data_IF_754001582847
#
_entry.id   IF_754001582847
#
_cell.length_a   1.000
_cell.length_b   1.000
_cell.length_c   1.000
_cell.angle_alpha   90.00
_cell.angle_beta   90.00
_cell.angle_gamma   90.00
#
_symmetry.space_group_name_H-M   'P 1'
#
loop_
_entity.id
_entity.type
_entity.pdbx_description
1 polymer ?
#
# COMPACT_ATOMS: atom_id res chain seq x y z
N UNK A 1 11.11 -23.64 -22.64
CA UNK A 1 10.76 -22.29 -21.35
C UNK A 1 12.06 -21.19 -22.37
N UNK A 2 12.13 -20.13 -22.41
CA UNK A 2 12.86 -19.41 -22.83
C UNK A 2 13.37 -18.61 -21.64
N UNK A 3 14.90 -18.32 -21.75
CA UNK A 3 15.71 -18.30 -20.46
C UNK A 3 15.57 -17.00 -19.77
N UNK A 4 15.04 -16.49 -20.45
CA UNK A 4 14.30 -14.99 -19.89
C UNK A 4 13.07 -14.79 -18.63
N UNK A 5 11.99 -16.21 -19.45
CA UNK A 5 11.02 -16.43 -18.60
C UNK A 5 11.59 -16.99 -17.19
N UNK A 6 13.01 -17.79 -16.74
CA UNK A 6 13.15 -18.18 -15.80
C UNK A 6 13.97 -17.25 -15.23
N UNK A 7 14.85 -16.01 -15.58
CA UNK A 7 14.94 -15.24 -14.90
C UNK A 7 14.01 -14.33 -14.24
N UNK A 8 12.98 -13.96 -15.21
CA UNK A 8 11.63 -13.28 -14.10
C UNK A 8 11.05 -13.64 -13.58
N UNK A 9 10.81 -15.44 -13.65
CA UNK A 9 10.05 -15.63 -12.54
C UNK A 9 10.69 -16.49 -11.15
N UNK A 10 11.97 -16.98 -11.35
CA UNK A 10 12.71 -17.32 -10.56
C UNK A 10 13.66 -16.05 -8.88
N UNK A 11 12.98 -15.47 -9.72
CA UNK A 11 13.75 -14.65 -8.29
C UNK A 11 13.28 -13.19 -7.83
N UNK A 12 12.02 -13.14 -8.24
CA UNK A 12 11.01 -11.77 -7.84
C UNK A 12 10.45 -12.13 -6.38
N UNK A 13 10.53 -11.39 -5.37
CA UNK A 13 10.12 -11.54 -4.13
C UNK A 13 9.25 -10.24 -3.93
N UNK A 14 8.06 -10.60 -3.86
CA UNK A 14 6.89 -9.13 -3.44
C UNK A 14 6.63 -9.12 -2.30
N UNK A 15 6.89 -7.64 -1.80
CA UNK A 15 6.44 -6.94 -0.73
C UNK A 15 4.93 -7.10 -0.93
N UNK A 16 4.04 -7.71 -0.03
CA UNK A 16 2.30 -7.11 -0.53
C UNK A 16 1.97 -6.53 0.77
N UNK A 17 1.64 -4.93 0.10
CA UNK A 17 1.33 -3.41 0.90
C UNK A 17 -0.27 -3.53 0.61
N UNK A 18 -1.22 -3.17 2.03
CA UNK A 18 -2.67 -3.22 1.97
C UNK A 18 -3.02 -2.78 3.17
N UNK A 19 -4.06 -2.41 3.16
CA UNK A 19 -4.95 -2.17 4.63
C UNK A 19 -5.42 -3.52 4.67
N UNK A 20 -5.38 -4.63 4.26
CA UNK A 20 -5.79 -5.79 4.54
C UNK A 20 -5.90 -6.14 6.09
N UNK A 21 -5.32 -5.40 6.53
CA UNK A 21 -5.00 -6.25 8.57
C UNK A 21 -6.00 -5.44 9.08
N UNK A 22 -6.65 -4.02 8.68
CA UNK A 22 -7.53 -3.54 9.15
C UNK A 22 -8.84 -3.90 8.84
N UNK A 23 -9.26 -5.00 8.26
CA UNK A 23 -10.82 -5.71 7.89
C UNK A 23 -10.39 -6.66 8.61
N UNK A 24 -11.92 -7.53 9.01
CA UNK A 24 -12.18 -8.70 9.76
C UNK A 24 -11.63 -9.61 9.18
N UNK A 25 -11.80 -9.83 7.74
CA UNK A 25 -11.23 -10.91 7.05
C UNK A 25 -9.78 -10.77 5.97
N UNK A 26 -9.06 -9.90 6.64
CA UNK A 26 -7.85 -9.25 6.10
C UNK A 26 -6.96 -10.53 6.38
N UNK A 27 -6.68 -11.05 6.64
CA UNK A 27 -6.09 -12.57 6.64
C UNK A 27 -6.51 -13.45 5.52
N UNK A 28 -7.94 -13.36 5.64
CA UNK A 28 -7.88 -14.28 4.36
C UNK A 28 -8.14 -13.93 3.19
N UNK A 29 -8.03 -12.82 2.87
CA UNK A 29 -7.50 -11.83 1.42
C UNK A 29 -6.34 -12.05 1.19
N UNK A 30 -5.29 -11.63 2.59
CA UNK A 30 -3.98 -11.73 2.12
C UNK A 30 -3.16 -13.54 1.81
N UNK A 31 -3.75 -14.30 2.38
CA UNK A 31 -3.80 -15.65 2.03
C UNK A 31 -4.26 -15.99 0.55
N UNK A 32 -5.36 -15.61 -0.05
CA UNK A 32 -5.76 -15.57 -1.17
C UNK A 32 -4.67 -15.00 -2.11
N UNK A 33 -4.22 -14.01 -1.84
CA UNK A 33 -3.11 -12.86 -2.74
C UNK A 33 -2.18 -13.35 -2.97
N UNK A 34 -1.52 -13.96 -1.85
CA UNK A 34 -0.27 -14.80 -1.38
C UNK A 34 -0.05 -16.14 -2.73
N UNK A 35 -1.68 -16.86 -2.24
CA UNK A 35 -1.75 -18.41 -3.09
C UNK A 35 -1.21 -17.67 -4.50
N UNK A 36 -1.71 -16.67 -4.82
CA UNK A 36 -1.91 -16.31 -6.25
C UNK A 36 -1.04 -15.84 -7.00
N UNK A 37 -0.08 -15.51 -5.76
CA UNK A 37 1.36 -14.63 -6.58
C UNK A 37 2.68 -15.67 -6.80
N UNK A 38 2.37 -16.47 -5.88
CA UNK A 38 2.90 -17.87 -5.82
C UNK A 38 2.86 -18.77 -7.08
N UNK A 39 1.48 -18.92 -7.18
CA UNK A 39 0.91 -19.63 -7.94
C UNK A 39 1.45 -19.28 -9.76
N UNK A 40 1.69 -17.84 -9.84
CA UNK A 40 2.41 -17.24 -10.74
C UNK A 40 3.72 -16.92 -10.80
N UNK A 41 4.48 -18.19 -9.92
CA UNK A 41 5.83 -17.86 -9.55
C UNK A 41 6.51 -16.69 -8.93
N UNK A 42 6.11 -15.73 -8.67
CA UNK A 42 6.80 -15.23 -7.19
C UNK A 42 6.74 -15.75 -5.86
N UNK A 43 7.86 -15.36 -5.23
CA UNK A 43 7.97 -15.44 -3.94
C UNK A 43 6.92 -14.58 -3.17
N UNK A 44 6.81 -14.59 -1.98
CA UNK A 44 6.07 -13.55 -1.07
C UNK A 44 6.35 -13.37 -0.11
N UNK A 45 6.56 -12.07 1.12
CA UNK A 45 6.71 -11.86 1.96
C UNK A 45 5.85 -10.79 2.77
N UNK A 46 5.39 -10.96 3.81
CA UNK A 46 4.21 -10.50 4.49
C UNK A 46 4.88 -10.14 5.84
N UNK A 47 4.54 -8.80 6.74
CA UNK A 47 4.54 -8.41 7.89
C UNK A 47 4.30 -9.47 8.82
N UNK A 48 2.72 -9.90 8.60
CA UNK A 48 2.11 -11.02 9.27
C UNK A 48 2.75 -12.08 8.95
N UNK A 49 4.20 -12.09 8.57
CA UNK A 49 4.74 -13.94 8.67
C UNK A 49 5.56 -13.84 9.56
N UNK A 50 6.12 -12.92 10.03
CA UNK A 50 6.51 -12.69 11.58
C UNK A 50 5.61 -12.24 12.74
N UNK A 51 5.79 -13.33 13.90
CA UNK A 51 5.37 -13.15 15.42
C UNK A 51 6.00 -11.72 15.62
N UNK A 52 5.68 -10.68 16.56
CA UNK A 52 6.30 -9.89 16.87
C UNK A 52 6.31 -9.66 18.28
N UNK A 53 7.53 -9.35 19.10
CA UNK A 53 6.60 -9.57 20.93
C UNK A 53 6.49 -7.95 21.06
N UNK A 54 5.24 -8.12 21.53
CA UNK A 54 3.69 -6.85 22.14
C UNK A 54 3.82 -6.90 23.56
N UNK A 55 4.66 -7.42 24.01
CA UNK A 55 4.61 -7.45 25.66
C UNK A 55 4.80 -6.25 26.32
N UNK A 56 5.72 -5.25 25.43
CA UNK A 56 6.09 -3.77 26.42
C UNK A 56 4.71 -3.04 26.61
N UNK A 57 4.20 -2.10 27.46
CA UNK A 57 3.33 -1.68 28.09
C UNK A 57 3.41 -0.20 27.31
N UNK A 58 4.17 -0.02 26.57
CA UNK A 58 4.40 1.43 25.31
C UNK A 58 4.62 1.00 24.13
N UNK A 59 2.90 1.70 23.69
CA UNK A 59 2.57 1.47 22.57
C UNK A 59 3.29 1.92 21.28
N UNK A 60 4.69 2.95 22.26
CA UNK A 60 5.68 3.48 20.82
C UNK A 60 6.64 1.98 20.93
N UNK A 61 6.72 1.28 21.35
CA UNK A 61 7.43 0.14 21.36
C UNK A 61 6.79 -0.46 20.07
N UNK A 62 5.62 -0.88 20.62
CA UNK A 62 4.69 -1.81 19.75
C UNK A 62 4.76 -0.95 18.36
N UNK A 63 4.46 0.40 18.16
CA UNK A 63 4.46 1.01 16.25
C UNK A 63 5.98 0.57 15.91
N UNK A 64 7.33 1.06 16.48
CA UNK A 64 8.62 0.67 16.15
C UNK A 64 9.06 -0.72 15.51
N UNK A 65 8.16 -2.05 16.45
CA UNK A 65 8.48 -3.35 16.29
C UNK A 65 7.80 -3.14 15.17
N UNK A 66 6.47 -3.04 14.57
CA UNK A 66 5.16 -2.85 13.59
C UNK A 66 6.50 -2.74 12.21
N UNK A 67 6.36 -1.59 12.31
CA UNK A 67 7.50 -0.43 11.89
C UNK A 67 8.95 -1.12 11.19
N UNK A 68 9.46 -1.63 12.14
CA UNK A 68 11.25 -2.44 11.63
C UNK A 68 10.64 -3.55 10.99
N UNK A 69 9.81 -4.60 11.56
CA UNK A 69 9.29 -6.23 10.90
C UNK A 69 8.97 -5.37 9.13
N UNK A 70 8.20 -4.25 8.94
CA UNK A 70 7.71 -3.82 7.75
C UNK A 70 9.05 -3.86 6.89
N UNK A 71 9.96 -2.41 7.24
CA UNK A 71 11.09 -2.34 6.45
C UNK A 71 11.99 -3.61 6.34
N UNK A 72 12.21 -4.35 7.61
CA UNK A 72 12.96 -5.99 6.86
C UNK A 72 12.02 -6.63 6.07
N UNK A 73 11.06 -6.74 6.46
CA UNK A 73 10.10 -7.70 4.95
C UNK A 73 10.31 -7.09 3.48
N UNK A 74 10.43 -5.87 3.49
CA UNK A 74 10.18 -4.88 2.28
C UNK A 74 12.36 -5.11 1.91
N UNK A 75 13.34 -5.27 2.78
CA UNK A 75 14.77 -5.24 2.81
C UNK A 75 14.87 -7.01 1.76
N UNK A 76 13.73 -7.56 2.27
CA UNK A 76 14.11 -9.16 1.60
C UNK A 76 13.72 -8.90 0.26
N UNK A 77 12.95 -8.16 -0.28
CA UNK A 77 11.72 -8.08 -1.66
C UNK A 77 12.18 -7.29 -2.57
N UNK A 78 11.91 -7.88 -3.92
CA UNK A 78 12.63 -7.07 -4.92
C UNK A 78 11.77 -6.26 -5.82
N UNK A 79 10.11 -6.34 -5.17
CA UNK A 79 9.33 -5.63 -6.12
C UNK A 79 8.38 -5.50 -4.46
N UNK A 80 7.06 -4.80 -4.82
CA UNK A 80 5.93 -4.39 -4.21
C UNK A 80 4.64 -4.79 -4.75
N UNK A 81 3.68 -5.27 -4.27
CA UNK A 81 2.65 -5.36 -4.66
C UNK A 81 1.42 -4.63 -3.80
N UNK A 82 0.71 -3.34 -4.37
CA UNK A 82 0.22 -2.39 -3.09
C UNK A 82 -1.40 -2.48 -3.77
N UNK A 83 -1.79 -2.52 -2.72
CA UNK A 83 -3.39 -2.19 -2.65
C UNK A 83 -3.67 -0.65 -2.61
N UNK A 84 -4.46 0.26 -3.57
CA UNK A 84 -4.47 1.65 -3.59
C UNK A 84 -6.13 1.59 -4.13
N UNK A 85 -6.82 0.88 -3.82
CA UNK A 85 -8.23 0.68 -3.03
C UNK A 85 -8.66 1.78 -2.24
N UNK A 86 -9.82 2.68 -2.12
CA UNK A 86 -10.11 3.68 -1.47
C UNK A 86 -10.61 3.04 -0.15
N UNK A 87 -9.62 3.30 0.96
CA UNK A 87 -9.35 3.04 2.54
C UNK A 87 -10.51 4.03 3.18
N UNK A 88 -10.31 4.45 3.74
CA UNK A 88 -10.88 5.43 4.90
C UNK A 88 -11.20 6.59 4.04
N UNK A 89 -12.22 6.68 2.42
CA UNK A 89 -12.81 7.81 2.15
C UNK A 89 -12.27 7.60 0.71
N UNK A 90 -11.86 8.96 0.23
CA UNK A 90 -11.40 8.87 -1.06
C UNK A 90 -9.85 8.52 -1.73
N UNK A 91 -8.94 8.34 -0.84
CA UNK A 91 -7.54 7.66 -0.83
C UNK A 91 -7.26 6.27 -0.26
N UNK A 92 -6.36 5.78 -0.78
CA UNK A 92 -5.68 4.37 -0.55
C UNK A 92 -5.18 4.97 1.10
N UNK A 93 -4.82 3.62 1.58
CA UNK A 93 -4.35 3.62 3.16
C UNK A 93 -2.69 4.36 3.19
N UNK A 94 -2.83 5.14 3.89
CA UNK A 94 -1.76 6.17 3.94
C UNK A 94 0.07 5.47 4.18
N UNK A 95 -0.30 4.28 5.00
CA UNK A 95 0.88 3.51 5.32
C UNK A 95 0.84 2.89 4.30
N UNK A 96 0.18 2.07 3.35
CA UNK A 96 0.90 1.57 2.50
C UNK A 96 1.20 2.63 0.99
N UNK A 97 1.09 3.42 0.66
CA UNK A 97 1.23 4.66 0.36
C UNK A 97 2.86 5.08 0.51
N UNK A 98 2.82 5.01 2.38
CA UNK A 98 4.48 5.15 2.66
C UNK A 98 5.52 4.19 1.79
N UNK A 99 5.13 2.86 1.97
CA UNK A 99 5.67 1.78 1.39
C UNK A 99 6.33 1.78 0.38
N UNK A 100 5.07 2.31 -0.50
CA UNK A 100 5.13 2.42 -1.83
C UNK A 100 6.38 2.93 -2.66
N UNK A 101 6.27 4.53 -1.60
CA UNK A 101 7.28 5.35 -2.19
C UNK A 101 8.74 4.96 -1.07
N UNK A 102 8.78 4.64 -0.57
CA UNK A 102 10.17 3.57 0.20
C UNK A 102 10.58 2.61 -0.77
N UNK A 103 9.14 1.39 -1.33
CA UNK A 103 9.81 0.69 -2.23
C UNK A 103 10.37 1.23 -3.62
N UNK A 104 9.58 2.60 -3.86
CA UNK A 104 10.51 3.18 -5.15
C UNK A 104 11.85 4.02 -5.43
N UNK A 105 11.88 4.88 -4.01
CA UNK A 105 13.04 5.00 -3.43
C UNK A 105 14.21 3.76 -3.45
N UNK A 106 13.75 2.36 -3.41
CA UNK A 106 14.66 1.41 -3.09
C UNK A 106 15.22 1.21 -4.51
N UNK A 107 14.61 1.29 -5.37
CA UNK A 107 14.87 1.05 -7.09
C UNK A 107 14.17 -0.46 -7.28
N UNK A 108 13.19 -0.93 -6.24
CA UNK A 108 12.23 -2.06 -6.31
C UNK A 108 11.55 -1.99 -7.66
N UNK A 109 10.92 -2.88 -8.31
CA UNK A 109 9.65 -2.47 -8.91
C UNK A 109 8.15 -2.62 -8.12
N UNK A 110 7.54 -1.71 -8.35
CA UNK A 110 6.44 -1.21 -8.32
C UNK A 110 5.56 -1.92 -9.07
N UNK A 111 4.30 -2.59 -8.45
CA UNK A 111 3.32 -2.80 -8.96
C UNK A 111 1.85 -2.45 -8.08
N UNK A 112 0.86 -1.78 -8.81
CA UNK A 112 -0.15 -1.36 -7.66
C UNK A 112 -1.19 -2.11 -8.64
N UNK A 113 -2.69 -2.15 -7.64
CA UNK A 113 -3.67 -2.92 -8.36
C UNK A 113 -4.89 -1.33 -7.51
N UNK A 114 -6.17 -1.05 -8.28
CA UNK A 114 -7.72 -0.48 -7.65
C UNK A 114 -8.59 -0.81 -9.08
N UNK A 115 -10.00 -0.47 -8.28
CA UNK A 115 -10.91 -0.63 -8.96
C UNK A 115 -11.17 0.58 -9.59
N UNK A 116 -10.73 1.68 -8.74
CA UNK A 116 -11.28 3.20 -8.85
C UNK A 116 -9.84 3.85 -9.48
N UNK A 117 -10.89 4.16 -11.04
CA UNK A 117 -9.77 4.23 -11.90
C UNK A 117 -9.90 5.80 -12.50
N UNK A 118 -10.81 6.51 -11.03
CA UNK A 118 -11.21 7.99 -11.50
C UNK A 118 -10.12 8.63 -11.12
N UNK A 119 -9.73 10.17 -11.57
CA UNK A 119 -8.81 10.97 -11.31
C UNK A 119 -9.44 11.57 -10.04
N UNK A 120 -8.42 12.13 -8.83
CA UNK A 120 -8.60 12.59 -7.66
C UNK A 120 -9.63 13.84 -7.73
N UNK A 121 -9.91 14.64 -8.64
CA UNK A 121 -10.55 15.43 -8.95
C UNK A 121 -12.02 15.42 -9.24
N UNK A 122 -12.39 13.65 -9.62
CA UNK A 122 -13.49 12.86 -9.57
C UNK A 122 -14.15 12.07 -8.08
N UNK A 123 -13.20 12.15 -7.68
CA UNK A 123 -13.43 11.45 -6.28
C UNK A 123 -14.16 12.56 -5.35
N UNK A 124 -13.69 13.61 -5.42
CA UNK A 124 -13.76 14.38 -4.72
C UNK A 124 -14.77 15.79 -4.97
N UNK A 125 -16.58 15.32 -4.88
CA UNK A 125 -17.27 16.53 -5.73
C UNK A 125 -17.20 17.73 -6.07
N UNK A 126 -16.98 18.21 -7.02
CA UNK A 126 -16.62 19.78 -7.46
C UNK A 126 -15.05 20.00 -7.08
N UNK A 127 -14.08 19.12 -7.10
CA UNK A 127 -13.02 19.34 -6.96
C UNK A 127 -12.21 19.30 -8.25
N UNK A 128 -11.32 20.35 -8.52
CA UNK A 128 -10.75 20.51 -10.10
C UNK A 128 -9.32 20.94 -9.30
N UNK A 129 -8.62 20.55 -10.70
CA UNK A 129 -6.87 21.24 -10.57
C UNK A 129 -6.44 22.28 -10.99
N UNK A 130 -6.45 23.14 -10.11
CA UNK A 130 -5.79 24.68 -11.34
C UNK A 130 -4.62 25.27 -10.60
N UNK A 131 -3.11 24.67 -11.61
CA UNK A 131 -1.92 24.87 -11.30
C UNK A 131 -1.27 23.94 -10.26
N UNK A 132 -1.92 22.47 -10.22
CA UNK A 132 -1.29 21.89 -9.50
C UNK A 132 -2.04 21.58 -7.81
N UNK A 133 -2.76 22.67 -7.43
CA UNK A 133 -3.84 22.61 -6.60
C UNK A 133 -5.07 22.65 -6.80
N UNK A 134 -5.52 21.85 -5.96
CA UNK A 134 -7.08 21.25 -5.30
C UNK A 134 -7.85 22.56 -5.05
N UNK A 135 -8.66 22.71 -6.25
CA UNK A 135 -9.42 23.90 -5.78
C UNK A 135 -11.27 23.32 -5.95
N UNK A 136 -12.14 24.39 -5.26
CA UNK A 136 -13.58 24.11 -5.25
C UNK A 136 -13.84 24.44 -6.51
N UNK A 137 -15.28 24.46 -6.94
CA UNK A 137 -16.33 24.96 -7.79
C UNK A 137 -16.00 26.60 -7.72
N UNK A 138 -16.08 27.26 -6.64
CA UNK A 138 -15.26 28.92 -7.13
C UNK A 138 -14.05 28.95 -7.47
N UNK A 139 -13.02 27.76 -7.99
CA UNK A 139 -11.68 28.30 -8.40
C UNK A 139 -10.52 28.57 -7.30
N UNK A 140 -11.01 28.31 -6.10
CA UNK A 140 -10.29 28.59 -4.66
C UNK A 140 -10.01 27.32 -3.96
N UNK A 141 -8.65 27.52 -3.70
CA UNK A 141 -8.18 26.25 -2.80
C UNK A 141 -9.34 26.00 -1.62
N UNK A 142 -9.56 24.56 -1.29
CA UNK A 142 -10.32 23.82 -0.67
C UNK A 142 -9.60 24.10 1.09
N UNK A 143 -10.76 24.83 1.85
CA UNK A 143 -10.16 24.64 3.21
C UNK A 143 -9.92 23.00 3.64
N UNK A 144 -9.58 23.01 4.53
CA UNK A 144 -8.35 21.72 4.91
C UNK A 144 -9.54 20.66 5.70
N UNK A 145 -10.74 21.42 6.14
CA UNK A 145 -12.07 21.22 7.25
C UNK A 145 -12.51 20.11 5.41
N UNK A 146 -12.18 20.47 4.65
CA UNK A 146 -13.54 19.70 3.07
C UNK A 146 -12.25 19.28 2.31
N UNK A 147 -11.27 18.42 2.97
CA UNK A 147 -10.34 17.99 2.48
C UNK A 147 -10.83 16.57 2.87
N UNK A 148 -10.34 15.08 1.88
CA UNK A 148 -11.20 14.18 2.30
C UNK A 148 -10.20 13.42 3.76
N UNK A 149 -9.58 14.23 4.00
CA UNK A 149 -8.56 13.66 5.12
C UNK A 149 -8.87 13.91 6.41
N UNK A 150 -8.81 15.54 6.34
CA UNK A 150 -9.71 16.58 7.62
C UNK A 150 -10.87 14.95 8.50
N UNK A 151 -10.02 14.92 9.81
CA UNK A 151 -10.48 14.24 10.70
C UNK A 151 -12.07 14.52 11.02
N UNK A 152 -12.92 14.08 11.45
CA UNK A 152 -14.28 13.95 11.45
C UNK A 152 -14.77 14.63 13.16
#
# INVERSE_FOLDING_TARGET
>A
MYDWQVKLFSKEKLYLAGPECFYTNGYTLWDAMRRKAEYNGFGVTMPSDNQLDMSSPDLRDHAKAIFQNCANCMNESTAILVDLENFRGAEPDGGSIYELGMAYARGMRCYAYTRDKRALTWKVQGAHLNNGIVCGPDNKPLPYAELPFAPA
#
